data_IF_205480968629
#
_entry.id   IF_205480968629
#
_cell.length_a   1.000
_cell.length_b   1.000
_cell.length_c   1.000
_cell.angle_alpha   90.00
_cell.angle_beta   90.00
_cell.angle_gamma   90.00
#
_symmetry.space_group_name_H-M   'P 1'
#
loop_
_entity.id
_entity.type
_entity.pdbx_description
1 polymer ?
#
# COMPACT_ATOMS: atom_id res chain seq x y z
N UNK A 1 25.35 -16.07 33.65
CA UNK A 1 25.27 -15.08 33.58
C UNK A 1 23.34 -14.92 33.04
N UNK A 2 22.67 -13.90 34.15
CA UNK A 2 21.60 -14.44 33.41
C UNK A 2 21.24 -12.52 32.75
N UNK A 3 20.84 -12.81 31.16
CA UNK A 3 20.51 -12.00 30.58
C UNK A 3 19.21 -11.01 30.72
N UNK A 4 19.53 -9.85 31.46
CA UNK A 4 18.17 -8.87 31.52
C UNK A 4 17.69 -8.52 29.82
N UNK A 5 16.29 -8.35 29.66
CA UNK A 5 15.70 -8.10 28.42
C UNK A 5 15.83 -6.38 28.64
N UNK A 6 16.70 -5.45 27.75
CA UNK A 6 16.31 -4.12 27.81
C UNK A 6 15.20 -3.75 26.77
N UNK A 7 14.30 -3.26 28.16
CA UNK A 7 13.05 -3.00 27.17
C UNK A 7 13.46 -1.07 26.96
N UNK A 8 13.61 -1.40 25.85
CA UNK A 8 13.34 0.01 24.89
C UNK A 8 12.52 1.20 25.22
N UNK A 9 12.08 1.84 25.72
CA UNK A 9 11.06 2.85 26.25
C UNK A 9 11.61 3.91 25.12
N UNK A 10 10.09 3.84 24.06
CA UNK A 10 10.62 5.00 23.21
C UNK A 10 9.97 6.48 23.60
N UNK A 11 11.08 6.80 23.80
CA UNK A 11 11.35 7.84 24.31
C UNK A 11 10.64 9.20 23.39
N UNK A 12 9.14 8.94 23.05
CA UNK A 12 8.55 10.46 22.57
C UNK A 12 9.03 11.72 23.10
N UNK A 13 9.94 12.03 22.41
CA UNK A 13 10.39 13.40 22.82
C UNK A 13 8.80 14.09 22.42
N UNK A 14 8.72 15.14 23.84
CA UNK A 14 7.44 16.01 23.59
C UNK A 14 7.80 16.96 22.07
N UNK A 15 6.70 17.40 21.51
CA UNK A 15 6.70 17.67 20.20
C UNK A 15 6.19 19.61 21.07
N UNK A 16 7.31 20.36 21.01
CA UNK A 16 7.08 21.66 21.88
C UNK A 16 6.19 22.43 20.86
N UNK A 17 5.05 22.41 21.27
CA UNK A 17 3.95 23.31 20.29
C UNK A 17 4.73 24.69 20.13
N UNK A 18 4.71 24.76 18.86
CA UNK A 18 5.12 26.71 18.40
C UNK A 18 3.69 27.50 18.40
N UNK A 19 3.93 28.32 18.44
CA UNK A 19 2.76 29.77 18.70
C UNK A 19 2.43 29.58 17.13
N UNK A 20 1.04 30.29 17.01
CA UNK A 20 0.09 29.72 15.67
C UNK A 20 0.72 30.12 14.94
N UNK A 21 1.36 29.34 13.99
CA UNK A 21 1.09 29.54 12.60
C UNK A 21 0.15 29.32 11.88
N UNK A 22 -0.05 29.91 11.25
CA UNK A 22 -1.51 30.55 10.20
C UNK A 22 -1.74 29.43 9.88
N UNK A 23 -3.01 28.47 9.76
CA UNK A 23 -3.34 27.25 9.03
C UNK A 23 -2.88 27.78 7.54
N UNK A 24 -2.44 26.43 6.51
CA UNK A 24 -2.23 26.69 5.36
C UNK A 24 -3.31 27.15 4.52
N UNK A 25 -3.40 27.91 3.63
CA UNK A 25 -4.58 28.54 2.60
C UNK A 25 -4.42 27.37 1.54
N UNK A 26 -5.58 26.86 1.06
CA UNK A 26 -5.46 26.01 0.23
C UNK A 26 -6.81 25.16 0.31
N UNK A 27 -6.70 24.06 -0.79
CA UNK A 27 -7.73 23.15 -0.88
C UNK A 27 -7.23 21.42 -0.35
N UNK A 28 -7.94 20.96 0.56
CA UNK A 28 -6.89 19.55 1.41
C UNK A 28 -8.53 18.78 1.98
N UNK A 29 -7.19 17.49 2.00
CA UNK A 29 -8.60 16.41 3.04
C UNK A 29 -8.16 16.64 4.07
N UNK A 30 -9.01 16.36 5.30
CA UNK A 30 -8.77 16.71 6.32
C UNK A 30 -8.49 14.95 6.86
N UNK A 31 -7.33 14.26 7.98
CA UNK A 31 -7.33 12.91 7.61
C UNK A 31 -6.85 12.82 8.87
N UNK A 32 -7.99 12.34 9.64
CA UNK A 32 -7.16 11.48 10.94
C UNK A 32 -6.32 11.16 11.29
N UNK A 33 -5.49 11.51 11.75
CA UNK A 33 -4.25 10.55 12.31
C UNK A 33 -4.57 9.41 12.56
N UNK A 34 -4.81 8.92 13.71
CA UNK A 34 -5.03 8.20 14.44
C UNK A 34 -6.18 6.51 13.15
N UNK A 35 -7.03 7.22 12.55
CA UNK A 35 -8.38 6.39 12.23
C UNK A 35 -7.67 6.87 10.67
N UNK A 36 -7.23 7.48 10.31
CA UNK A 36 -6.70 7.84 8.67
C UNK A 36 -8.26 7.63 7.57
N UNK A 37 -9.58 8.10 8.50
CA UNK A 37 -10.75 8.20 7.87
C UNK A 37 -10.19 10.12 7.63
N UNK A 38 -11.41 10.62 6.75
CA UNK A 38 -11.38 11.60 6.35
C UNK A 38 -13.06 12.13 6.52
N UNK A 39 -11.94 13.61 6.97
CA UNK A 39 -13.63 14.73 7.55
C UNK A 39 -14.50 14.87 6.27
N UNK A 40 -15.70 14.60 6.12
CA UNK A 40 -16.56 14.76 5.00
C UNK A 40 -17.73 15.52 5.81
N UNK A 41 -18.11 16.19 4.77
CA UNK A 41 -19.85 16.75 5.04
C UNK A 41 -21.02 15.98 4.50
N UNK A 42 -21.89 15.94 5.65
CA UNK A 42 -22.63 15.07 5.69
C UNK A 42 -24.17 15.53 5.65
N UNK A 43 -25.07 16.02 5.50
CA UNK A 43 -25.98 16.91 5.80
C UNK A 43 -25.84 18.24 6.09
N UNK A 44 -26.43 18.46 7.09
CA UNK A 44 -26.21 19.31 7.69
C UNK A 44 -24.54 19.38 9.19
N UNK A 45 -24.53 18.30 9.01
CA UNK A 45 -23.32 17.90 10.20
C UNK A 45 -21.98 17.30 9.20
N UNK A 46 -21.22 17.36 9.93
CA UNK A 46 -19.34 16.52 9.86
C UNK A 46 -19.51 15.06 10.02
N UNK A 47 -18.57 14.50 9.16
CA UNK A 47 -18.74 12.71 9.74
C UNK A 47 -17.45 12.43 9.53
N UNK A 48 -16.97 11.21 9.71
CA UNK A 48 -15.65 10.86 9.26
C UNK A 48 -15.89 9.47 8.49
N UNK A 49 -15.74 9.72 7.02
CA UNK A 49 -15.83 8.70 6.02
C UNK A 49 -14.01 7.84 5.69
N UNK A 50 -14.32 7.36 5.04
CA UNK A 50 -13.67 6.50 4.04
C UNK A 50 -12.91 7.31 2.95
N UNK A 51 -11.23 7.36 2.84
CA UNK A 51 -11.01 8.67 1.89
C UNK A 51 -11.42 7.83 0.69
N UNK A 52 -12.33 8.48 -0.34
CA UNK A 52 -12.99 8.36 -1.73
C UNK A 52 -12.69 9.57 -2.76
N UNK A 53 -11.52 9.90 -2.84
CA UNK A 53 -11.46 11.46 -3.47
C UNK A 53 -12.45 12.34 -2.83
N UNK A 54 -13.16 13.04 -3.65
CA UNK A 54 -14.24 13.77 -3.41
C UNK A 54 -15.68 13.60 -3.60
N UNK A 55 -16.02 12.00 -3.65
CA UNK A 55 -17.11 11.38 -4.46
C UNK A 55 -17.99 11.43 -3.39
N UNK A 56 -17.93 11.76 -1.64
CA UNK A 56 -18.35 12.15 -0.34
C UNK A 56 -18.14 13.35 0.30
N UNK A 57 -18.12 14.62 -0.33
CA UNK A 57 -17.53 16.02 0.05
C UNK A 57 -16.53 15.64 0.83
N UNK A 58 -15.52 15.38 0.60
CA UNK A 58 -14.60 15.42 1.44
C UNK A 58 -13.37 16.65 1.52
N UNK A 59 -13.66 17.61 0.22
CA UNK A 59 -12.60 18.27 0.34
C UNK A 59 -12.96 19.87 0.76
N UNK A 60 -12.15 20.33 1.47
CA UNK A 60 -12.39 21.65 2.38
C UNK A 60 -11.46 22.72 1.77
N UNK A 61 -11.63 23.71 1.16
CA UNK A 61 -10.84 25.00 1.45
C UNK A 61 -10.73 25.64 2.75
N UNK A 62 -9.59 25.72 3.08
CA UNK A 62 -8.79 26.39 4.13
C UNK A 62 -8.76 27.87 4.01
N UNK A 63 -8.88 28.50 5.07
CA UNK A 63 -8.73 30.17 4.30
C UNK A 63 -9.01 31.05 6.09
N UNK A 64 -8.14 31.66 7.09
CA UNK A 64 -8.37 31.92 7.90
C UNK A 64 -9.07 31.22 8.78
N UNK A 65 -8.86 29.70 9.10
CA UNK A 65 -9.16 29.43 9.92
C UNK A 65 -10.45 28.67 9.43
N UNK A 66 -10.95 28.65 8.40
CA UNK A 66 -12.34 28.44 7.80
C UNK A 66 -12.31 27.30 7.23
N UNK A 67 -13.02 26.07 7.69
CA UNK A 67 -13.22 25.08 6.39
C UNK A 67 -14.33 25.32 5.48
N UNK A 68 -14.44 25.73 4.18
CA UNK A 68 -15.68 25.69 3.68
C UNK A 68 -15.39 24.11 2.58
N UNK A 69 -16.66 23.83 2.38
CA UNK A 69 -17.32 22.63 2.02
C UNK A 69 -16.66 22.75 0.09
N UNK A 70 -16.19 22.20 -0.30
CA UNK A 70 -15.62 22.43 -1.84
C UNK A 70 -16.90 22.56 -3.46
N UNK A 71 -18.17 21.38 -1.97
CA UNK A 71 -19.18 20.85 -2.88
C UNK A 71 -20.52 21.87 -2.61
N UNK A 72 -20.19 22.36 -1.53
CA UNK A 72 -21.45 23.84 -0.75
C UNK A 72 -20.89 24.93 -0.58
N UNK A 73 -20.53 25.73 -1.14
CA UNK A 73 -19.74 27.40 -1.52
C UNK A 73 -20.73 27.75 -0.32
N UNK A 74 -19.39 28.79 0.24
CA UNK A 74 -20.46 29.58 1.33
C UNK A 74 -20.73 28.60 2.65
N UNK A 75 -20.52 27.62 2.90
CA UNK A 75 -20.87 26.32 3.58
C UNK A 75 -19.84 25.87 4.32
N UNK A 76 -19.42 26.32 5.67
CA UNK A 76 -18.02 25.90 6.52
C UNK A 76 -18.18 25.45 7.97
N UNK A 77 -17.83 24.58 8.50
CA UNK A 77 -17.61 23.63 9.58
C UNK A 77 -17.29 24.98 10.61
N UNK A 78 -18.92 24.79 11.53
CA UNK A 78 -18.86 25.48 12.68
C UNK A 78 -18.08 24.80 14.43
N UNK A 79 -18.01 25.78 15.41
CA UNK A 79 -17.07 25.09 15.85
C UNK A 79 -17.88 23.96 17.10
N UNK A 80 -19.70 23.62 16.55
CA UNK A 80 -20.49 22.62 16.79
C UNK A 80 -20.58 21.74 15.76
N UNK A 81 -19.62 21.34 14.70
CA UNK A 81 -19.37 20.59 14.03
C UNK A 81 -20.86 20.58 13.01
N UNK A 82 -21.44 21.62 13.03
CA UNK A 82 -22.39 21.41 11.80
C UNK A 82 -21.57 22.43 10.64
N UNK A 83 -22.63 22.72 9.30
CA UNK A 83 -22.36 23.13 8.27
C UNK A 83 -23.54 24.48 8.47
N UNK A 84 -22.20 25.71 8.39
CA UNK A 84 -23.23 27.05 8.92
C UNK A 84 -22.61 28.33 7.81
N UNK A 85 -23.08 29.60 8.13
CA UNK A 85 -22.29 30.16 6.68
C UNK A 85 -20.63 30.52 7.24
N UNK A 86 -20.17 30.28 5.93
CA UNK A 86 -18.35 31.32 6.43
C UNK A 86 -18.42 32.27 6.91
N UNK A 87 -19.31 33.45 6.88
CA UNK A 87 -19.16 34.69 7.47
C UNK A 87 -19.16 34.97 8.89
N UNK A 88 -20.01 33.74 9.55
CA UNK A 88 -20.38 33.32 10.89
C UNK A 88 -19.00 33.75 11.85
N UNK A 89 -18.95 34.30 12.88
CA UNK A 89 -17.99 34.02 14.05
C UNK A 89 -17.12 32.56 14.10
N UNK A 90 -18.35 31.90 14.42
CA UNK A 90 -18.72 30.93 14.89
C UNK A 90 -17.78 29.41 13.78
N UNK A 91 -17.90 30.07 12.64
CA UNK A 91 -16.86 29.55 11.99
C UNK A 91 -15.43 29.34 11.72
N UNK A 92 -15.11 30.11 12.71
CA UNK A 92 -13.34 30.40 12.74
C UNK A 92 -13.12 29.13 13.81
N UNK A 93 -12.07 28.27 12.99
CA UNK A 93 -11.53 27.50 14.00
C UNK A 93 -10.26 27.94 13.89
N UNK A 94 -9.39 27.91 15.46
CA UNK A 94 -7.94 28.31 15.96
C UNK A 94 -7.08 27.11 16.12
N UNK A 95 -6.21 27.10 15.26
CA UNK A 95 -5.33 25.73 14.73
C UNK A 95 -4.29 26.05 15.96
N UNK A 96 -3.85 24.98 16.05
CA UNK A 96 -2.68 24.85 17.10
C UNK A 96 -1.70 23.31 16.13
N UNK A 97 -0.47 23.70 16.15
CA UNK A 97 0.21 22.96 14.97
C UNK A 97 1.24 22.30 15.80
N UNK A 98 1.31 20.87 15.28
CA UNK A 98 2.11 20.13 15.62
C UNK A 98 3.12 19.32 14.96
N UNK A 99 4.36 19.32 14.98
CA UNK A 99 5.00 19.25 13.39
C UNK A 99 4.16 19.32 12.15
N UNK A 100 3.56 17.69 11.08
CA UNK A 100 2.66 18.23 10.72
C UNK A 100 1.11 17.89 10.68
N UNK A 101 1.22 17.78 11.77
CA UNK A 101 -0.20 17.64 12.77
C UNK A 101 -0.78 18.46 12.74
N UNK A 102 -2.48 19.04 12.83
CA UNK A 102 -2.56 20.14 13.57
C UNK A 102 -4.28 19.70 13.92
N UNK A 103 -4.29 20.63 15.31
CA UNK A 103 -5.67 20.32 16.04
C UNK A 103 -6.29 21.54 15.63
N UNK A 104 -7.57 21.66 15.14
CA UNK A 104 -8.85 22.49 14.94
C UNK A 104 -10.12 22.11 15.96
N UNK A 105 -10.42 20.80 15.80
CA UNK A 105 -11.71 20.51 16.71
C UNK A 105 -11.63 19.17 16.44
N UNK A 106 -12.44 17.90 17.62
CA UNK A 106 -12.33 17.07 17.96
C UNK A 106 -13.62 16.78 17.43
N UNK A 107 -13.87 15.29 16.61
CA UNK A 107 -14.95 14.88 15.96
C UNK A 107 -14.72 12.97 16.13
N UNK A 108 -15.77 12.58 16.71
CA UNK A 108 -15.40 10.54 16.93
C UNK A 108 -14.55 10.36 17.34
N UNK A 109 -14.04 11.22 18.63
CA UNK A 109 -12.65 11.00 19.42
C UNK A 109 -11.68 11.15 18.47
N UNK A 110 -11.30 11.84 17.78
CA UNK A 110 -10.05 12.34 16.77
C UNK A 110 -9.98 13.81 17.22
N UNK A 111 -9.07 14.22 17.39
CA UNK A 111 -8.57 15.44 17.80
C UNK A 111 -7.29 15.89 16.57
N UNK A 112 -6.50 15.09 16.37
CA UNK A 112 -5.28 15.56 15.49
C UNK A 112 -5.47 15.03 14.18
N UNK A 113 -5.57 15.96 12.79
CA UNK A 113 -5.55 15.99 11.47
C UNK A 113 -4.34 15.71 10.87
N UNK A 114 -3.97 15.40 9.95
CA UNK A 114 -3.46 15.84 8.78
C UNK A 114 -4.11 16.41 7.73
N UNK A 115 -3.71 17.59 7.68
CA UNK A 115 -4.15 18.64 6.25
C UNK A 115 -3.19 18.07 4.52
N UNK A 116 -3.59 17.63 4.05
CA UNK A 116 -3.23 16.69 2.72
C UNK A 116 -3.85 17.69 1.57
N UNK A 117 -2.86 18.41 0.55
CA UNK A 117 -3.66 19.01 -0.22
C UNK A 117 -4.22 18.23 -1.47
N UNK A 118 -5.47 18.34 -2.21
CA UNK A 118 -5.94 18.03 -2.86
C UNK A 118 -5.23 18.00 -4.40
N UNK A 119 -4.00 18.81 -4.57
CA UNK A 119 -3.13 19.04 -5.81
C UNK A 119 -1.63 18.47 -5.07
N UNK A 120 -1.51 17.19 -4.96
CA UNK A 120 -0.12 16.81 -4.94
C UNK A 120 0.74 17.88 -4.37
N UNK A 121 2.15 17.94 -3.91
CA UNK A 121 3.24 18.49 -4.32
C UNK A 121 4.02 17.73 -4.45
N UNK A 122 4.80 17.58 -6.12
CA UNK A 122 6.04 16.60 -6.63
C UNK A 122 7.15 16.87 -6.94
N UNK A 123 8.18 16.39 -7.16
CA UNK A 123 9.34 16.57 -7.86
C UNK A 123 9.87 15.42 -8.66
N UNK A 124 10.75 15.89 -10.08
CA UNK A 124 11.19 15.13 -10.68
C UNK A 124 11.85 13.80 -10.31
N UNK A 125 11.50 12.46 -11.06
CA UNK A 125 11.72 11.61 -10.05
C UNK A 125 13.34 11.48 -10.55
N UNK A 126 14.22 11.01 -9.09
CA UNK A 126 15.86 11.01 -9.39
C UNK A 126 16.23 9.94 -10.38
N UNK A 127 17.62 10.69 -10.96
CA UNK A 127 18.18 9.60 -11.45
C UNK A 127 18.67 8.55 -10.38
N UNK A 128 18.64 8.50 -9.51
CA UNK A 128 19.38 7.03 -8.58
C UNK A 128 18.41 7.18 -7.63
N UNK A 129 17.06 6.38 -7.83
CA UNK A 129 15.42 6.48 -7.19
C UNK A 129 16.11 5.65 -5.48
N UNK A 130 15.60 6.12 -4.36
CA UNK A 130 15.04 4.95 -3.39
C UNK A 130 14.21 4.04 -3.39
N UNK A 131 14.18 3.10 -2.50
CA UNK A 131 12.98 2.06 -3.34
C UNK A 131 11.81 2.13 -2.76
N UNK A 132 11.56 3.50 -1.70
CA UNK A 132 10.54 3.97 -1.45
C UNK A 132 10.16 4.87 -2.03
N UNK A 133 10.58 5.82 -3.14
CA UNK A 133 10.32 6.52 -4.56
C UNK A 133 9.57 5.62 -5.53
N UNK A 134 10.18 4.54 -5.64
CA UNK A 134 10.32 3.71 -6.95
C UNK A 134 8.30 3.27 -6.95
N UNK A 135 7.80 2.81 -7.83
CA UNK A 135 6.56 2.42 -8.12
C UNK A 135 6.83 0.81 -8.80
N UNK A 136 6.45 -0.31 -8.78
CA UNK A 136 6.42 -1.51 -9.13
C UNK A 136 4.90 -2.05 -9.75
N UNK A 137 5.37 -2.57 -10.82
CA UNK A 137 3.60 -3.14 -11.20
C UNK A 137 3.66 -4.85 -10.80
N UNK A 138 2.48 -5.32 -9.63
CA UNK A 138 2.10 -6.04 -8.98
C UNK A 138 1.36 -6.82 -9.81
N UNK A 139 1.34 -8.47 -10.18
CA UNK A 139 0.39 -9.27 -10.32
C UNK A 139 -0.38 -9.56 -8.88
N UNK A 140 -1.57 -9.64 -8.68
CA UNK A 140 -2.39 -10.10 -8.00
C UNK A 140 -2.65 -11.50 -7.69
N UNK A 141 -2.47 -12.67 -6.85
CA UNK A 141 -2.32 -13.89 -7.33
C UNK A 141 -1.32 -14.26 -8.64
N UNK A 142 -0.66 -14.00 -8.54
CA UNK A 142 0.48 -14.56 -9.79
C UNK A 142 0.28 -15.60 -10.32
N UNK A 143 0.42 -16.77 -9.12
CA UNK A 143 0.22 -17.87 -10.00
C UNK A 143 -1.00 -18.74 -10.59
N UNK A 144 -2.17 -17.75 -10.08
CA UNK A 144 -3.74 -18.16 -10.37
C UNK A 144 -3.36 -17.87 -11.84
N UNK A 145 -2.30 -18.38 -12.49
CA UNK A 145 -2.21 -18.00 -14.29
C UNK A 145 -2.34 -19.26 -15.34
N UNK A 146 -2.38 -20.33 -14.82
CA UNK A 146 -2.84 -21.50 -15.34
C UNK A 146 -1.88 -22.03 -16.77
N UNK A 147 -0.95 -20.95 -16.74
CA UNK A 147 0.11 -21.92 -17.47
C UNK A 147 1.63 -22.78 -16.88
N UNK A 148 1.68 -21.95 -15.73
CA UNK A 148 3.16 -22.23 -14.79
C UNK A 148 2.20 -23.83 -14.22
N UNK A 149 1.05 -23.96 -13.56
CA UNK A 149 0.19 -25.23 -13.17
C UNK A 149 -1.09 -24.77 -13.14
N UNK A 150 -1.96 -25.73 -12.13
CA UNK A 150 -3.48 -25.69 -11.76
C UNK A 150 -3.01 -24.66 -10.38
N UNK A 151 -4.58 -23.93 -9.65
CA UNK A 151 -3.87 -23.26 -8.98
C UNK A 151 -5.40 -23.19 -8.54
N UNK A 152 -6.54 -24.09 -8.45
CA UNK A 152 -7.78 -24.18 -7.68
C UNK A 152 -8.46 -25.28 -8.32
N UNK A 153 -8.63 -26.16 -7.51
CA UNK A 153 -10.40 -27.35 -7.98
C UNK A 153 -10.78 -26.74 -9.13
N UNK A 154 -10.94 -27.92 -10.39
CA UNK A 154 -11.32 -27.74 -11.88
C UNK A 154 -12.62 -26.83 -11.76
N UNK A 155 -13.56 -26.25 -10.89
CA UNK A 155 -14.75 -25.90 -11.37
C UNK A 155 -14.33 -24.22 -10.57
N UNK A 156 -13.36 -24.05 -9.71
CA UNK A 156 -12.81 -22.73 -9.54
C UNK A 156 -11.85 -22.22 -10.49
N UNK A 157 -11.21 -23.00 -11.32
CA UNK A 157 -10.25 -22.39 -12.74
C UNK A 157 -10.50 -21.35 -13.38
N UNK A 158 -12.05 -20.95 -14.04
CA UNK A 158 -12.87 -20.01 -14.43
C UNK A 158 -12.27 -18.73 -14.34
N UNK A 159 -12.23 -18.27 -13.27
CA UNK A 159 -11.39 -16.97 -13.32
C UNK A 159 -10.12 -16.81 -12.72
N UNK A 160 -9.66 -16.68 -13.69
CA UNK A 160 -7.63 -16.89 -13.29
C UNK A 160 -7.36 -15.17 -13.07
N UNK A 161 -6.26 -15.15 -11.95
CA UNK A 161 -5.98 -13.60 -11.66
C UNK A 161 -5.07 -12.86 -12.76
N UNK A 162 -4.58 -13.96 -13.53
CA UNK A 162 -3.50 -13.45 -14.62
C UNK A 162 -3.60 -14.76 -15.54
N UNK A 163 -3.04 -14.21 -16.70
CA UNK A 163 -3.34 -15.21 -18.12
C UNK A 163 -1.61 -15.38 -18.62
N UNK A 164 -0.88 -15.24 -18.45
CA UNK A 164 0.53 -15.52 -18.23
C UNK A 164 1.78 -15.62 -16.94
N UNK A 165 2.56 -17.48 -17.70
CA UNK A 165 3.33 -17.45 -16.62
C UNK A 165 4.26 -16.76 -15.71
N UNK A 166 5.08 -16.89 -14.92
CA UNK A 166 5.97 -15.89 -14.19
C UNK A 166 7.07 -15.37 -14.90
N UNK A 167 7.53 -16.26 -15.40
CA UNK A 167 8.82 -15.84 -16.49
C UNK A 167 8.08 -14.78 -17.59
N UNK A 168 7.00 -14.77 -17.67
CA UNK A 168 6.46 -13.89 -18.96
C UNK A 168 6.22 -12.59 -18.24
N UNK A 169 5.33 -12.80 -16.99
CA UNK A 169 4.92 -11.29 -16.57
C UNK A 169 6.29 -10.85 -16.02
N UNK A 170 7.78 -11.32 -15.55
CA UNK A 170 9.14 -10.78 -15.47
C UNK A 170 8.82 -9.80 -16.77
N UNK A 171 9.37 -10.81 -17.97
CA UNK A 171 9.61 -10.29 -19.22
C UNK A 171 8.90 -9.53 -19.06
N UNK A 172 7.27 -9.13 -19.15
CA UNK A 172 6.39 -7.80 -19.05
C UNK A 172 6.77 -6.45 -18.66
N UNK A 173 7.58 -6.74 -17.68
CA UNK A 173 7.76 -5.62 -16.38
C UNK A 173 7.02 -5.49 -15.26
N UNK A 174 6.69 -6.85 -15.12
CA UNK A 174 6.20 -7.47 -13.52
C UNK A 174 7.41 -7.27 -12.56
N UNK A 175 7.03 -6.41 -11.47
CA UNK A 175 8.14 -6.89 -10.27
C UNK A 175 7.33 -6.86 -8.73
N UNK A 176 6.62 -6.94 -8.92
CA UNK A 176 5.69 -7.28 -7.68
C UNK A 176 5.20 -8.56 -8.04
N UNK A 177 5.40 -9.51 -6.82
CA UNK A 177 4.17 -10.74 -6.96
C UNK A 177 3.21 -11.31 -5.69
N UNK A 178 2.19 -11.15 -5.73
CA UNK A 178 1.49 -11.54 -4.41
C UNK A 178 1.08 -13.26 -4.79
N UNK A 179 1.50 -14.50 -3.72
CA UNK A 179 1.45 -15.39 -3.61
C UNK A 179 0.99 -16.16 -2.64
N UNK A 180 0.07 -17.18 -2.68
CA UNK A 180 -1.13 -17.52 -1.18
C UNK A 180 -0.04 -19.10 -1.37
N UNK A 181 0.16 -19.05 -0.63
CA UNK A 181 0.92 -20.29 0.02
C UNK A 181 0.45 -21.21 1.34
N UNK A 182 -0.01 -22.77 0.73
CA UNK A 182 -0.84 -23.15 1.67
C UNK A 182 0.13 -24.65 2.03
N UNK A 183 0.16 -25.05 3.36
CA UNK A 183 0.61 -26.05 3.77
C UNK A 183 0.22 -27.48 2.94
N UNK A 184 1.21 -28.76 2.88
CA UNK A 184 0.60 -29.77 2.10
C UNK A 184 1.80 -31.07 2.62
N UNK A 185 1.13 -32.03 2.63
CA UNK A 185 2.50 -33.08 2.75
C UNK A 185 3.79 -32.76 2.38
N UNK A 186 3.22 -32.44 0.87
CA UNK A 186 4.08 -32.29 -0.21
C UNK A 186 5.58 -31.28 -0.09
N UNK A 187 4.78 -30.39 1.01
CA UNK A 187 5.72 -28.65 1.13
C UNK A 187 5.01 -27.73 1.57
N UNK A 188 5.07 -26.38 0.77
CA UNK A 188 3.93 -24.95 1.04
C UNK A 188 4.03 -24.95 -0.72
N UNK A 189 2.80 -24.93 -1.03
CA UNK A 189 2.01 -25.26 -2.77
C UNK A 189 1.53 -23.69 -2.95
N UNK A 190 1.22 -23.52 -4.38
CA UNK A 190 0.67 -22.26 -4.61
C UNK A 190 -0.62 -22.49 -4.94
N UNK A 191 -1.35 -22.19 -4.41
CA UNK A 191 -3.06 -22.51 -4.18
C UNK A 191 -3.98 -21.56 -3.57
N UNK A 192 -5.43 -21.49 -4.19
CA UNK A 192 -6.36 -20.33 -3.85
C UNK A 192 -7.33 -21.04 -3.07
N UNK A 193 -7.35 -20.74 -1.64
CA UNK A 193 -8.50 -21.16 -0.48
C UNK A 193 -8.03 -23.04 0.10
N UNK A 194 -7.83 -23.65 -1.22
CA UNK A 194 -7.81 -24.84 -0.94
C UNK A 194 -6.33 -25.47 -2.33
N UNK A 195 -5.92 -26.67 -2.02
CA UNK A 195 -4.95 -27.63 -2.62
C UNK A 195 -5.62 -28.80 -3.03
N UNK A 196 -6.58 -28.78 -2.94
CA UNK A 196 -7.24 -30.39 -2.94
C UNK A 196 -7.67 -30.24 -4.23
N UNK A 197 -7.76 -31.74 -4.94
CA UNK A 197 -7.73 -31.26 -6.62
C UNK A 197 -7.26 -30.67 -7.69
N UNK A 198 -6.21 -29.87 -7.20
CA UNK A 198 -5.39 -28.89 -7.85
C UNK A 198 -4.69 -29.61 -8.75
N UNK A 199 -4.90 -29.50 -10.02
CA UNK A 199 -3.74 -30.61 -11.53
C UNK A 199 -3.13 -29.31 -11.35
N UNK A 200 -1.49 -30.57 -11.34
CA UNK A 200 -0.25 -30.04 -11.34
C UNK A 200 -0.10 -28.89 -10.04
N UNK A 201 -0.20 -29.17 -9.68
CA UNK A 201 0.54 -28.10 -8.40
C UNK A 201 1.80 -27.08 -8.45
N UNK A 202 2.09 -26.20 -8.06
CA UNK A 202 3.27 -25.75 -8.42
C UNK A 202 3.49 -25.16 -6.94
N UNK A 203 5.36 -25.91 -6.35
CA UNK A 203 5.62 -25.27 -5.26
C UNK A 203 6.52 -24.15 -5.31
N UNK A 204 6.49 -23.15 -3.80
CA UNK A 204 6.84 -21.87 -3.75
C UNK A 204 8.49 -21.76 -4.29
N UNK A 205 9.55 -22.58 -4.01
CA UNK A 205 10.55 -22.61 -4.67
C UNK A 205 10.79 -22.63 -5.78
N UNK A 206 9.56 -23.46 -6.64
CA UNK A 206 10.07 -23.09 -8.23
C UNK A 206 9.29 -21.79 -8.70
N UNK A 207 8.74 -21.35 -8.50
CA UNK A 207 8.36 -19.95 -8.64
C UNK A 207 9.16 -18.74 -8.57
N UNK A 208 9.82 -19.19 -6.65
CA UNK A 208 11.06 -18.42 -6.28
C UNK A 208 12.00 -18.77 -6.97
N UNK A 209 12.57 -19.86 -7.69
CA UNK A 209 13.68 -20.09 -8.54
C UNK A 209 13.66 -19.57 -10.09
N UNK A 210 12.43 -18.86 -10.18
CA UNK A 210 12.03 -18.45 -11.37
C UNK A 210 12.70 -17.00 -11.42
N UNK A 211 12.01 -16.40 -10.30
CA UNK A 211 12.16 -14.76 -10.05
C UNK A 211 14.15 -14.95 -9.41
N UNK A 212 14.41 -15.73 -8.93
CA UNK A 212 15.79 -15.82 -8.80
C UNK A 212 16.37 -15.78 -9.68
N UNK A 213 16.58 -16.65 -10.87
CA UNK A 213 17.43 -16.41 -12.00
C UNK A 213 17.61 -15.67 -13.12
N UNK A 214 16.09 -14.84 -12.68
CA UNK A 214 15.39 -14.02 -13.95
C UNK A 214 15.90 -12.59 -13.12
N UNK A 215 16.58 -12.32 -11.73
CA UNK A 215 17.57 -11.77 -11.15
C UNK A 215 18.63 -11.47 -11.42
N UNK A 216 19.41 -13.12 -11.41
CA UNK A 216 20.86 -13.02 -12.06
C UNK A 216 20.95 -13.11 -13.10
N UNK A 217 20.10 -12.87 -14.15
CA UNK A 217 20.29 -12.34 -15.55
C UNK A 217 20.06 -11.15 -15.76
N UNK A 218 19.38 -10.24 -14.68
CA UNK A 218 19.13 -8.89 -14.98
C UNK A 218 19.30 -7.87 -13.70
N UNK A 219 20.75 -7.89 -13.81
CA UNK A 219 21.12 -6.80 -12.26
C UNK A 219 20.26 -5.61 -12.03
N UNK A 220 19.87 -4.56 -12.94
CA UNK A 220 19.18 -3.56 -12.55
C UNK A 220 17.95 -4.01 -11.88
N UNK A 221 17.51 -5.27 -11.64
CA UNK A 221 16.02 -5.24 -11.74
C UNK A 221 16.16 -5.31 -10.36
N UNK A 222 14.82 -5.31 -9.59
CA UNK A 222 14.49 -5.31 -8.12
C UNK A 222 12.79 -5.70 -8.31
N UNK A 223 13.24 -6.94 -7.22
CA UNK A 223 11.68 -7.92 -7.55
C UNK A 223 11.34 -7.98 -6.03
N UNK A 224 9.93 -7.84 -5.70
CA UNK A 224 9.02 -7.78 -4.17
C UNK A 224 8.40 -9.13 -4.78
N UNK A 225 8.27 -10.00 -3.24
CA UNK A 225 7.25 -11.50 -3.04
C UNK A 225 6.55 -10.72 -2.09
N UNK A 226 5.01 -10.85 -1.92
CA UNK A 226 4.11 -10.78 -1.04
C UNK A 226 3.46 -12.50 -0.80
N UNK A 227 3.94 -13.14 0.09
CA UNK A 227 3.10 -14.03 0.54
C UNK A 227 1.59 -14.15 1.53
N UNK A 228 0.82 -14.32 0.96
CA UNK A 228 -0.36 -14.95 1.89
C UNK A 228 0.22 -16.17 2.56
N UNK A 229 0.56 -16.24 3.46
CA UNK A 229 0.91 -17.00 4.04
C UNK A 229 0.29 -18.26 4.99
N UNK A 230 -0.20 -19.47 4.56
CA UNK A 230 -0.89 -20.56 6.10
C UNK A 230 0.01 -21.61 6.09
N UNK A 231 1.59 -21.25 5.92
CA UNK A 231 2.69 -22.73 6.35
C UNK A 231 3.31 -22.28 7.05
N UNK A 232 3.91 -23.35 7.78
CA UNK A 232 4.51 -23.47 8.95
C UNK A 232 5.58 -22.90 8.60
N UNK A 233 6.16 -22.13 9.84
CA UNK A 233 7.92 -21.61 9.94
C UNK A 233 8.88 -22.37 9.49
N UNK A 234 8.79 -23.84 9.69
CA UNK A 234 9.66 -24.83 9.11
C UNK A 234 9.48 -25.56 7.77
N UNK A 235 8.56 -25.54 7.62
CA UNK A 235 7.80 -25.60 6.10
C UNK A 235 8.47 -24.70 5.38
N UNK A 236 8.05 -23.64 5.61
CA UNK A 236 8.44 -22.22 4.58
C UNK A 236 9.85 -22.17 4.56
N UNK A 237 10.60 -22.41 5.63
CA UNK A 237 12.41 -22.41 5.87
C UNK A 237 12.91 -23.33 5.00
N UNK A 238 12.17 -24.67 5.02
CA UNK A 238 12.68 -25.63 4.01
C UNK A 238 12.74 -25.45 2.96
N UNK A 239 11.13 -24.89 2.16
CA UNK A 239 11.24 -24.40 0.88
C UNK A 239 12.38 -23.57 0.09
N UNK A 240 12.41 -22.28 1.09
CA UNK A 240 13.05 -21.17 0.81
C UNK A 240 14.92 -21.87 0.64
N UNK A 241 15.16 -22.78 1.49
CA UNK A 241 16.79 -23.52 1.09
C UNK A 241 16.95 -24.01 -0.01
N UNK A 242 15.47 -24.56 -0.52
CA UNK A 242 15.52 -25.55 -2.16
C UNK A 242 16.15 -24.54 -3.19
N UNK A 243 15.63 -22.59 -2.58
CA UNK A 243 15.91 -21.77 -3.93
C UNK A 243 17.51 -21.33 -4.70
N UNK A 244 18.11 -22.16 -4.99
CA UNK A 244 19.86 -21.78 -5.44
C UNK A 244 19.91 -19.81 -6.00
N UNK A 245 21.03 -19.98 -4.98
CA UNK A 245 21.23 -18.27 -4.74
C UNK A 245 20.31 -16.97 -4.10
N UNK A 246 19.49 -18.01 -3.77
CA UNK A 246 18.41 -16.78 -3.04
C UNK A 246 18.46 -15.98 -2.21
N UNK A 247 20.02 -16.49 -1.04
CA UNK A 247 20.82 -15.98 -0.41
C UNK A 247 21.87 -14.37 -1.12
N UNK A 248 22.35 -14.99 -2.05
CA UNK A 248 23.10 -14.02 -2.85
C UNK A 248 22.02 -12.51 -3.26
N UNK A 249 20.63 -12.93 -3.47
CA UNK A 249 19.61 -11.61 -3.66
C UNK A 249 18.60 -11.21 -3.24
N UNK A 250 18.79 -11.73 -1.73
CA UNK A 250 17.85 -11.94 -1.02
C UNK A 250 17.94 -10.18 0.22
N UNK A 251 17.32 -9.42 -0.01
CA UNK A 251 16.77 -8.12 0.79
C UNK A 251 16.71 -8.27 2.05
N UNK A 252 17.17 -8.20 3.22
CA UNK A 252 16.97 -8.25 4.71
C UNK A 252 16.53 -7.26 5.89
N UNK A 253 16.31 -6.19 4.71
CA UNK A 253 16.30 -4.42 5.43
C UNK A 253 16.93 -4.05 6.63
N UNK A 254 17.86 -4.31 6.80
CA UNK A 254 19.50 -4.05 7.63
C UNK A 254 19.53 -2.49 7.66
N UNK A 255 19.41 -2.14 8.37
CA UNK A 255 19.35 -0.43 8.16
C UNK A 255 18.36 0.46 7.91
N UNK A 256 17.04 -0.56 7.31
CA UNK A 256 16.08 0.83 6.91
C UNK A 256 15.39 1.69 8.10
N UNK A 257 15.61 0.82 9.26
CA UNK A 257 14.78 2.17 10.28
C UNK A 257 15.69 3.11 10.63
N UNK A 258 16.87 3.49 10.55
CA UNK A 258 18.57 4.28 10.48
C UNK A 258 18.22 5.06 9.70
N UNK A 259 18.76 4.49 8.34
CA UNK A 259 18.75 5.48 7.27
C UNK A 259 17.60 5.25 6.33
N UNK A 260 16.57 4.85 6.08
CA UNK A 260 15.42 4.88 5.19
C UNK A 260 15.58 3.21 4.32
N UNK A 261 15.23 3.57 3.45
CA UNK A 261 15.00 2.55 1.88
C UNK A 261 16.57 2.67 1.31
N UNK A 262 17.50 2.28 0.46
CA UNK A 262 18.89 2.21 0.02
C UNK A 262 17.74 2.37 -1.23
N UNK A 263 18.86 3.14 -2.24
CA UNK A 263 18.54 3.67 -3.86
C UNK A 263 18.79 2.90 -4.36
N UNK A 264 18.32 2.63 -5.43
CA UNK A 264 18.60 1.53 -6.57
C UNK A 264 19.65 1.26 -6.80
N UNK A 265 20.63 2.03 -6.93
CA UNK A 265 22.18 1.79 -7.34
C UNK A 265 23.07 0.65 -5.96
N UNK A 266 22.70 1.31 -4.60
CA UNK A 266 23.19 0.52 -3.62
C UNK A 266 22.60 -0.96 -3.39
N UNK A 267 21.08 -1.01 -3.65
CA UNK A 267 20.36 -2.44 -4.06
C UNK A 267 21.22 -3.15 -5.00
N UNK A 268 21.58 -2.62 -6.43
CA UNK A 268 22.24 -3.27 -7.25
C UNK A 268 24.49 -3.87 -6.42
N UNK A 269 24.58 -2.52 -6.13
CA UNK A 269 26.06 -3.32 -5.89
C UNK A 269 26.22 -4.38 -4.55
N UNK A 270 25.59 -4.40 -4.03
CA UNK A 270 25.24 -5.09 -3.06
C UNK A 270 24.79 -6.52 -3.60
N UNK A 271 23.99 -6.16 -4.53
CA UNK A 271 23.26 -7.50 -5.14
C UNK A 271 22.05 -7.80 -4.46
N UNK A 272 21.91 -7.04 -3.36
CA UNK A 272 20.55 -7.28 -2.60
C UNK A 272 19.33 -6.71 -3.42
N UNK A 273 18.33 -7.45 -4.14
CA UNK A 273 17.39 -7.37 -4.86
C UNK A 273 15.87 -7.75 -4.60
N UNK A 274 15.93 -9.12 -4.31
CA UNK A 274 14.70 -9.38 -3.85
C UNK A 274 14.06 -9.72 -2.46
N UNK A 275 13.05 -8.51 -2.47
CA UNK A 275 12.61 -8.69 -0.82
C UNK A 275 11.59 -9.78 -1.11
N UNK A 276 11.18 -10.61 0.13
CA UNK A 276 9.85 -11.35 0.30
C UNK A 276 9.22 -10.88 1.61
N UNK A 277 7.87 -10.37 1.75
CA UNK A 277 7.26 -10.20 2.53
C UNK A 277 5.95 -11.25 3.31
N UNK A 278 5.90 -11.68 4.20
CA UNK A 278 5.31 -12.75 4.54
C UNK A 278 3.60 -11.93 5.35
N UNK A 279 2.61 -12.14 5.11
CA UNK A 279 1.27 -11.49 6.31
C UNK A 279 1.05 -12.15 7.30
N UNK A 280 1.76 -13.62 7.68
CA UNK A 280 1.95 -14.12 8.97
C UNK A 280 2.69 -14.02 10.14
N UNK A 281 1.66 -13.65 11.30
CA UNK A 281 2.63 -12.91 11.95
C UNK A 281 4.13 -13.28 12.97
N UNK A 282 4.78 -12.75 13.25
CA UNK A 282 6.37 -13.35 13.72
C UNK A 282 6.09 -14.58 14.49
N UNK A 283 6.74 -15.33 14.07
CA UNK A 283 7.07 -16.88 15.00
C UNK A 283 8.54 -17.41 14.76
N UNK A 284 9.34 -16.58 14.07
CA UNK A 284 10.72 -17.10 13.64
C UNK A 284 10.48 -17.85 12.22
N UNK A 285 10.16 -17.20 11.38
CA UNK A 285 10.16 -17.43 9.98
C UNK A 285 11.02 -16.55 9.62
N UNK A 286 11.43 -15.31 10.30
CA UNK A 286 12.29 -13.91 9.77
C UNK A 286 13.69 -14.22 9.94
N UNK A 287 14.29 -15.48 10.34
CA UNK A 287 15.62 -15.75 10.66
C UNK A 287 15.56 -16.60 8.90
N UNK A 288 14.63 -16.96 7.76
CA UNK A 288 14.83 -17.05 6.94
C UNK A 288 14.90 -15.76 5.96
N UNK A 289 15.07 -14.46 6.52
CA UNK A 289 15.39 -13.86 5.46
C UNK A 289 13.66 -13.15 5.09
N UNK A 290 12.43 -13.55 5.44
CA UNK A 290 11.32 -13.18 5.10
C UNK A 290 11.04 -11.64 6.13
N UNK A 291 9.81 -10.83 5.69
CA UNK A 291 10.07 -9.65 6.30
C UNK A 291 8.54 -9.94 6.79
N UNK A 292 7.96 -9.68 8.01
CA UNK A 292 6.17 -9.35 8.48
C UNK A 292 6.30 -8.18 7.80
N UNK A 293 5.10 -8.57 6.78
CA UNK A 293 4.41 -7.30 5.76
C UNK A 293 4.39 -6.25 6.17
N UNK A 294 3.69 -6.04 7.90
CA UNK A 294 2.38 -5.14 8.75
C UNK A 294 3.95 -4.55 9.16
N UNK A 295 5.01 -4.82 9.22
CA UNK A 295 5.87 -3.85 9.83
C UNK A 295 6.68 -3.10 8.94
N UNK A 296 6.27 -3.48 7.55
CA UNK A 296 7.55 -2.25 6.61
C UNK A 296 6.64 -2.02 5.55
N UNK A 297 5.31 -2.13 5.47
CA UNK A 297 4.18 -1.56 4.51
C UNK A 297 3.07 -1.13 5.17
N UNK A 298 2.38 -0.60 4.55
CA UNK A 298 0.94 -0.09 4.88
C UNK A 298 0.05 -0.54 3.34
N UNK A 299 -1.20 -0.71 3.97
CA UNK A 299 -1.88 -1.29 2.62
C UNK A 299 -3.27 -1.44 2.79
N UNK A 300 -4.05 -0.98 1.33
CA UNK A 300 -5.04 -0.64 1.55
C UNK A 300 -6.10 -1.90 1.27
N UNK A 301 -7.57 -1.61 1.77
CA UNK A 301 -8.49 -2.64 1.82
C UNK A 301 -8.63 -3.08 0.39
N UNK A 302 -8.65 -4.84 0.52
CA UNK A 302 -8.18 -5.63 -0.95
C UNK A 302 -8.86 -5.12 -1.87
N UNK A 303 -10.67 -5.40 -1.88
CA UNK A 303 -11.39 -5.21 -2.81
C UNK A 303 -12.00 -4.03 -3.29
N UNK A 304 -12.23 -3.71 -4.50
CA UNK A 304 -12.51 -2.49 -5.54
C UNK A 304 -14.70 -3.41 -5.45
N UNK A 305 -15.19 -4.24 -5.05
CA UNK A 305 -16.53 -4.83 -4.85
C UNK A 305 -16.40 -5.54 -5.57
N UNK A 306 -17.96 -6.22 -5.72
CA UNK A 306 -18.04 -7.81 -6.40
C UNK A 306 -18.08 -7.54 -8.08
N UNK A 307 -17.66 -8.78 -9.04
CA UNK A 307 -18.07 -9.07 -9.87
C UNK A 307 -18.61 -8.08 -10.93
N UNK A 308 -19.39 -7.79 -11.45
CA UNK A 308 -20.12 -6.71 -12.55
C UNK A 308 -20.43 -5.70 -12.17
N UNK A 309 -20.15 -4.77 -10.80
CA UNK A 309 -20.96 -3.60 -10.27
C UNK A 309 -19.87 -2.96 -10.70
N UNK A 310 -20.53 -1.31 -9.85
CA UNK A 310 -19.41 -0.42 -9.97
C UNK A 310 -18.16 -0.53 -8.74
N UNK A 311 -17.12 0.10 -9.29
CA UNK A 311 -15.79 -0.43 -8.54
C UNK A 311 -16.54 0.92 -7.17
N UNK A 312 -15.78 0.37 -6.01
CA UNK A 312 -15.41 1.21 -4.85
C UNK A 312 -14.19 1.95 -5.05
N UNK A 313 -13.90 3.12 -5.00
CA UNK A 313 -13.08 3.92 -5.39
C UNK A 313 -12.26 4.15 -3.82
N UNK A 314 -12.94 3.57 -3.05
CA UNK A 314 -12.17 3.89 -1.57
C UNK A 314 -10.66 3.30 -1.15
N UNK A 315 -9.99 4.09 -0.34
CA UNK A 315 -8.52 4.01 -0.36
C UNK A 315 -8.68 4.07 1.40
N UNK A 316 -8.71 3.18 2.15
CA UNK A 316 -8.44 2.58 3.09
C UNK A 316 -7.59 1.79 3.83
N UNK A 317 -6.73 1.62 4.98
CA UNK A 317 -6.17 0.43 5.39
C UNK A 317 -7.15 -1.10 5.52
N UNK A 318 -6.23 -2.04 4.99
CA UNK A 318 -6.82 -3.28 5.67
C UNK A 318 -6.53 -3.51 7.26
N UNK A 319 -5.93 -2.64 7.49
CA UNK A 319 -5.66 -3.22 8.99
C UNK A 319 -6.27 -1.80 10.09
N UNK A 320 -6.91 -2.04 10.99
CA UNK A 320 -8.13 -1.36 12.05
C UNK A 320 -6.91 -0.30 12.73
N UNK A 321 -5.42 -1.07 13.11
CA UNK A 321 -4.34 -0.39 13.84
C UNK A 321 -3.66 0.16 13.69
N UNK A 322 -3.52 0.27 12.09
CA UNK A 322 -2.16 0.96 11.90
C UNK A 322 -3.15 1.77 9.97
N UNK A 323 -3.25 2.95 10.23
CA UNK A 323 -3.58 3.96 8.75
C UNK A 323 -3.12 3.97 7.98
N UNK A 324 -3.15 4.74 6.90
CA UNK A 324 -1.96 4.08 5.27
C UNK A 324 -0.64 5.35 5.91
N UNK A 325 -1.52 6.36 6.46
CA UNK A 325 -0.70 7.39 7.23
C UNK A 325 0.91 7.45 8.07
N UNK A 326 0.05 6.04 8.26
CA UNK A 326 1.40 5.55 9.17
C UNK A 326 2.71 5.81 8.74
N UNK A 327 3.65 6.66 9.57
CA UNK A 327 5.25 6.72 9.14
C UNK A 327 5.96 6.83 10.78
N UNK A 328 7.13 6.13 10.66
CA UNK A 328 7.75 6.15 11.76
C UNK A 328 9.09 7.03 11.78
N UNK A 329 10.31 6.09 12.32
CA UNK A 329 11.45 6.21 12.06
C UNK A 329 12.21 6.20 10.40
N UNK A 330 10.91 5.12 9.71
CA UNK A 330 11.18 5.44 8.14
C UNK A 330 9.88 5.60 7.56
N UNK A 331 9.92 5.56 6.79
CA UNK A 331 8.09 5.26 5.68
C UNK A 331 8.33 4.23 5.28
N UNK A 332 7.14 3.41 5.74
CA UNK A 332 6.71 2.21 5.21
C UNK A 332 6.56 2.32 3.65
N UNK A 333 7.03 1.18 2.51
CA UNK A 333 6.47 0.58 1.32
C UNK A 333 4.75 1.17 1.56
N UNK A 334 3.97 1.48 0.26
CA UNK A 334 2.74 1.36 0.34
C UNK A 334 2.20 0.64 -0.75
N UNK A 335 1.49 -0.77 -0.16
CA UNK A 335 0.81 -2.12 -1.66
C UNK A 335 -0.63 -1.11 -1.67
N UNK A 336 -0.82 -0.69 -3.02
CA UNK A 336 -2.11 -0.50 -3.41
C UNK A 336 -2.48 -1.29 -3.98
N UNK A 337 -3.68 -2.12 -3.72
CA UNK A 337 -4.71 -3.07 -3.97
C UNK A 337 -5.61 -2.61 -5.08
N UNK A 338 -5.23 -3.12 -6.53
CA UNK A 338 -6.81 -2.48 -7.43
C UNK A 338 -7.37 -4.12 -8.09
N UNK A 339 -8.26 -4.54 -7.51
CA UNK A 339 -8.47 -5.70 -7.86
C UNK A 339 -10.20 -5.67 -6.90
N UNK A 340 -11.15 -6.70 -7.99
CA UNK A 340 -12.11 -6.89 -7.77
C UNK A 340 -12.26 -8.43 -6.73
N UNK A 341 -13.39 -9.00 -6.45
CA UNK A 341 -13.76 -10.31 -5.76
C UNK A 341 -13.46 -11.13 -6.66
N UNK A 342 -13.93 -11.14 -8.17
CA UNK A 342 -13.75 -11.88 -9.08
C UNK A 342 -12.86 -11.37 -10.14
N UNK A 343 -11.65 -12.03 -11.14
CA UNK A 343 -10.92 -11.38 -11.85
C UNK A 343 -11.57 -11.32 -13.26
N UNK A 344 -13.08 -10.67 -13.18
CA UNK A 344 -13.39 -11.07 -14.76
C UNK A 344 -12.33 -9.78 -15.68
N UNK A 345 -11.80 -10.39 -16.92
CA UNK A 345 -11.39 -9.75 -17.77
C UNK A 345 -11.77 -8.47 -17.75
N UNK A 346 -13.64 -7.78 -17.96
CA UNK A 346 -13.63 -7.04 -18.67
C UNK A 346 -13.76 -5.95 -17.35
N UNK A 347 -13.78 -6.13 -16.51
CA UNK A 347 -13.91 -5.07 -15.30
C UNK A 347 -12.33 -4.92 -14.97
N UNK A 348 -11.79 -6.06 -15.07
CA UNK A 348 -10.31 -5.82 -14.72
C UNK A 348 -9.43 -4.88 -15.65
N UNK A 349 -9.75 -4.76 -16.80
CA UNK A 349 -9.90 -4.11 -18.21
C UNK A 349 -10.44 -2.33 -17.90
N UNK A 350 -11.40 -2.34 -17.10
CA UNK A 350 -11.96 -1.35 -17.31
C UNK A 350 -11.21 -0.50 -16.18
N UNK A 351 -10.94 -0.84 -15.21
CA UNK A 351 -10.68 -0.53 -13.66
C UNK A 351 -9.13 -0.29 -13.67
N UNK A 352 -8.25 -1.37 -14.38
CA UNK A 352 -6.67 -0.72 -14.90
C UNK A 352 -6.87 0.20 -15.74
N UNK A 353 -7.91 0.44 -16.54
CA UNK A 353 -7.73 1.77 -17.44
C UNK A 353 -7.54 3.36 -16.60
N UNK A 354 -7.79 3.04 -15.12
CA UNK A 354 -8.40 4.21 -14.22
C UNK A 354 -7.15 3.75 -13.24
N UNK A 355 -5.91 3.37 -13.23
CA UNK A 355 -5.15 2.84 -11.79
C UNK A 355 -4.46 4.10 -11.93
N UNK A 356 -3.97 4.60 -12.67
CA UNK A 356 -3.04 5.88 -12.36
C UNK A 356 -4.16 7.08 -11.70
N UNK A 357 -5.32 7.37 -12.33
CA UNK A 357 -5.94 8.20 -11.79
C UNK A 357 -6.30 8.02 -9.95
N UNK A 358 -6.66 6.27 -9.80
CA UNK A 358 -6.78 6.04 -8.17
C UNK A 358 -5.66 6.27 -7.79
N UNK A 359 -4.81 5.90 -8.04
CA UNK A 359 -3.11 5.85 -7.40
C UNK A 359 -3.03 7.20 -7.41
N UNK A 360 -3.40 8.14 -7.93
CA UNK A 360 -2.94 10.06 -7.35
C UNK A 360 -4.23 10.98 -6.59
N UNK A 361 -5.08 10.53 -6.98
CA UNK A 361 -6.63 11.10 -6.74
C UNK A 361 -7.07 10.84 -5.42
N UNK A 362 -7.21 9.26 -5.50
CA UNK A 362 -7.88 8.76 -4.09
C UNK A 362 -7.04 8.14 -3.03
N UNK A 363 -5.74 7.11 -3.49
CA UNK A 363 -5.30 6.57 -2.79
C UNK A 363 -3.70 7.05 -2.73
N UNK A 364 -3.23 7.84 -3.24
CA UNK A 364 -2.18 8.79 -2.92
C UNK A 364 -2.30 10.37 -2.01
N UNK A 365 -3.56 10.43 -1.78
CA UNK A 365 -3.74 11.22 -0.58
C UNK A 365 -4.37 11.10 0.72
N UNK A 366 -5.16 9.37 0.41
CA UNK A 366 -5.53 8.67 1.65
C UNK A 366 -4.26 8.16 2.76
N UNK A 367 -3.02 8.03 1.67
CA UNK A 367 -2.08 7.07 2.41
C UNK A 367 -1.16 8.29 2.99
N UNK A 368 -0.99 9.66 2.34
CA UNK A 368 0.15 10.93 2.16
C UNK A 368 1.49 10.06 1.46
N UNK A 369 1.40 8.89 0.72
CA UNK A 369 2.23 8.58 0.40
C UNK A 369 1.98 7.91 -1.34
N UNK A 370 3.07 8.47 -2.36
CA UNK A 370 2.95 7.88 -3.53
C UNK A 370 3.06 5.78 -3.71
N UNK A 371 1.64 4.82 -3.84
CA UNK A 371 2.33 3.53 -3.93
C UNK A 371 3.73 3.32 -4.94
N UNK A 372 4.28 2.37 -3.95
CA UNK A 372 4.87 1.89 -4.22
C UNK A 372 4.78 0.43 -5.06
N UNK A 373 3.52 -0.15 -4.69
CA UNK A 373 3.62 -1.38 -5.47
C UNK A 373 1.68 -1.17 -6.17
N UNK A 374 1.43 -1.30 -7.55
CA UNK A 374 0.21 -1.54 -7.94
C UNK A 374 0.06 -2.76 -8.37
N UNK A 375 -0.86 -3.38 -7.37
CA UNK A 375 -1.23 -4.75 -7.42
C UNK A 375 -2.78 -4.69 -8.04
N UNK A 376 -2.59 -5.58 -9.53
CA UNK A 376 -3.76 -5.76 -10.27
C UNK A 376 -3.97 -7.39 -10.33
N UNK A 377 -5.39 -7.55 -10.75
CA UNK A 377 -5.95 -8.85 -11.79
C UNK A 377 -5.65 -8.40 -13.09
N UNK A 378 -5.12 -9.33 -13.54
CA UNK A 378 -4.76 -9.22 -15.48
C UNK A 378 -4.19 -7.96 -15.78
N UNK A 379 -2.72 -7.74 -15.78
CA UNK A 379 -1.75 -6.86 -15.43
C UNK A 379 -1.49 -6.41 -17.07
N UNK A 380 -1.75 -7.65 -18.03
CA UNK A 380 -1.29 -7.19 -19.19
C UNK A 380 -3.04 -6.39 -19.47
N UNK A 381 -4.09 -5.95 -18.83
CA UNK A 381 -5.30 -4.97 -19.40
C UNK A 381 -5.30 -3.64 -18.96
N UNK A 382 -5.70 -2.70 -19.52
CA UNK A 382 -5.77 -1.56 -19.09
C UNK A 382 -4.89 -0.77 -18.87
N UNK A 383 -3.88 -0.92 -19.24
CA UNK A 383 -2.71 -0.27 -19.07
C UNK A 383 -2.04 -0.06 -18.30
N UNK A 384 -1.95 -0.54 -17.07
CA UNK A 384 -1.27 -1.03 -15.91
C UNK A 384 -0.15 -0.71 -15.58
N UNK A 385 0.91 -1.04 -16.55
CA UNK A 385 2.47 -0.68 -17.47
C UNK A 385 2.18 1.10 -17.20
N UNK A 386 1.69 1.73 -18.25
CA UNK A 386 1.52 2.97 -18.75
C UNK A 386 1.39 3.85 -17.36
N UNK A 387 0.46 3.38 -15.65
CA UNK A 387 0.09 3.99 -15.04
C UNK A 387 1.66 3.66 -14.18
N UNK A 388 2.28 2.62 -14.06
CA UNK A 388 3.78 2.55 -13.31
C UNK A 388 4.62 3.66 -13.92
N UNK A 389 4.56 3.57 -15.18
CA UNK A 389 5.73 4.84 -16.18
C UNK A 389 5.37 6.48 -15.42
N UNK A 390 3.89 6.73 -15.58
CA UNK A 390 3.37 7.97 -14.58
C UNK A 390 3.85 8.39 -13.48
N UNK A 391 3.46 6.92 -12.57
CA UNK A 391 4.01 7.24 -11.51
C UNK A 391 5.21 7.63 -10.95
N UNK A 392 6.23 6.63 -11.94
CA UNK A 392 7.57 6.80 -11.73
C UNK A 392 8.52 8.13 -12.49
N UNK A 393 7.64 9.32 -13.00
CA UNK A 393 7.91 10.28 -13.46
C UNK A 393 8.06 11.18 -12.31
N UNK A 394 8.04 10.80 -11.12
CA UNK A 394 7.88 11.61 -9.66
C UNK A 394 8.35 11.42 -8.51
N UNK A 395 8.53 12.04 -7.77
CA UNK A 395 8.77 11.70 -6.80
C UNK A 395 7.41 12.59 -6.00
N UNK A 396 6.71 12.06 -4.60
CA UNK A 396 5.40 12.83 -3.61
C UNK A 396 5.92 13.61 -2.77
N UNK A 397 6.04 14.94 -2.36
CA UNK A 397 6.03 15.46 -0.97
C UNK A 397 5.10 15.40 -0.30
N UNK A 398 4.30 15.08 0.77
CA UNK A 398 3.07 14.96 1.03
C UNK A 398 3.28 16.60 2.17
#
# INVERSE_FOLDING_TARGET
MRYLPAIAALLLLPLVPAPAQAAPAGTFYVTGVRTGLNVAQSGAGVELHRPKGNEDRQQWRLSDGRFENTDSPGQCITRQLTMGSCSQGDAVHQPVQFGDQWEFFTLSGESRWYLTPVTAQTSPMPADPRLDEMTFLTSHNAYANGVDGGFAPPFVNLAKNQTRGIVQQLNDGVRGFMLDIHQTPDGAILCHNSCTLVSKPVALNVDLQRIVDFLRANRSEIVTVFLEDYVDANTLRAELRKVQGLNDVLYRAEGVRQNGWPTRSQMRSSDKRLLIFTDHGKDGREDSGVLYQKDWTVENYWSMGSGLGSSDWSCYSRWDEKPLTATGSFRPLFVMNHFRDVPFTSTATTDNGKLANRAQQFCQPAARKKPNFLAVDHYDLGGAAQAVGRLNSYVYGP
#
